data_IF_763567405337
#
_entry.id   IF_763567405337
#
_cell.length_a   1.000
_cell.length_b   1.000
_cell.length_c   1.000
_cell.angle_alpha   90.00
_cell.angle_beta   90.00
_cell.angle_gamma   90.00
#
_symmetry.space_group_name_H-M   'P 1'
#
loop_
_entity.id
_entity.type
_entity.pdbx_description
1 polymer ?
#
# COMPACT_ATOMS: atom_id res chain seq x y z
N UNK A 1 -30.04 -30.33 -12.80
CA UNK A 1 -29.44 -30.08 -11.53
C UNK A 1 -27.83 -29.40 -11.88
N UNK A 2 -27.53 -28.75 -11.96
CA UNK A 2 -26.28 -28.23 -12.19
C UNK A 2 -25.88 -27.95 -10.61
N UNK A 3 -24.83 -28.71 -10.13
CA UNK A 3 -24.04 -28.46 -9.06
C UNK A 3 -22.64 -27.16 -9.45
N UNK A 4 -23.02 -25.88 -10.07
CA UNK A 4 -22.03 -24.57 -9.86
C UNK A 4 -21.37 -24.95 -8.46
N UNK A 5 -20.30 -25.39 -8.54
CA UNK A 5 -19.47 -25.52 -7.50
C UNK A 5 -18.63 -23.69 -7.69
N UNK A 6 -19.20 -23.08 -7.18
CA UNK A 6 -18.86 -21.82 -7.03
C UNK A 6 -17.04 -22.18 -5.82
N UNK A 7 -16.06 -22.08 -6.50
CA UNK A 7 -15.24 -21.97 -6.13
C UNK A 7 -14.97 -20.58 -5.07
N UNK A 8 -15.05 -21.43 -3.68
CA UNK A 8 -14.92 -20.29 -2.74
C UNK A 8 -13.45 -19.29 -3.18
N UNK A 9 -13.82 -18.10 -3.25
CA UNK A 9 -12.51 -16.86 -3.76
C UNK A 9 -11.79 -17.17 -2.37
N UNK A 10 -10.65 -17.10 -2.75
CA UNK A 10 -9.83 -17.27 -1.89
C UNK A 10 -9.57 -16.13 -0.63
N UNK A 11 -9.41 -16.45 0.57
CA UNK A 11 -10.10 -15.09 1.60
C UNK A 11 -8.28 -14.80 1.69
N UNK A 12 -8.43 -13.53 1.78
CA UNK A 12 -7.22 -12.69 2.12
C UNK A 12 -6.72 -12.58 3.31
N UNK A 13 -8.00 -12.70 4.48
CA UNK A 13 -7.98 -13.02 6.04
C UNK A 13 -7.74 -14.79 6.82
N UNK A 14 -7.31 -15.12 5.90
CA UNK A 14 -6.92 -16.80 6.35
C UNK A 14 -6.20 -17.11 6.93
N UNK A 15 -6.03 -17.36 8.44
CA UNK A 15 -5.47 -17.17 9.64
C UNK A 15 -4.52 -16.11 10.05
N UNK A 16 -5.19 -14.66 9.69
CA UNK A 16 -5.16 -13.61 10.59
C UNK A 16 -6.43 -13.28 11.29
N UNK A 17 -6.22 -13.12 12.39
CA UNK A 17 -7.05 -12.77 13.61
C UNK A 17 -6.71 -12.05 14.46
N UNK A 18 -7.20 -10.67 15.08
CA UNK A 18 -8.16 -9.92 14.26
C UNK A 18 -7.93 -9.44 12.64
N UNK A 19 -8.60 -9.73 11.55
CA UNK A 19 -8.85 -9.37 10.29
C UNK A 19 -10.36 -8.36 9.80
N UNK A 20 -9.93 -7.65 8.89
CA UNK A 20 -11.19 -6.87 8.67
C UNK A 20 -11.35 -6.59 7.08
N UNK A 21 -11.82 -7.45 5.89
CA UNK A 21 -11.91 -6.69 4.72
C UNK A 21 -12.41 -4.89 4.25
N UNK A 22 -11.74 -4.34 4.25
CA UNK A 22 -12.55 -3.21 4.43
C UNK A 22 -12.63 -2.34 2.66
N UNK A 23 -11.99 -2.90 1.73
CA UNK A 23 -12.80 -3.00 0.19
C UNK A 23 -12.43 -4.20 -0.47
N UNK A 24 -13.21 -4.43 -1.64
CA UNK A 24 -12.57 -4.71 -2.82
C UNK A 24 -13.27 -4.31 -4.04
N UNK A 25 -12.07 -4.09 -4.84
CA UNK A 25 -12.05 -3.38 -5.92
C UNK A 25 -11.86 -4.59 -7.28
N UNK A 26 -12.77 -4.48 -8.35
CA UNK A 26 -12.88 -5.62 -9.32
C UNK A 26 -11.53 -4.92 -10.24
N UNK A 27 -11.14 -5.75 -10.53
CA UNK A 27 -9.76 -5.72 -11.44
C UNK A 27 -9.90 -6.49 -13.11
N UNK A 28 -11.38 -6.42 -13.85
CA UNK A 28 -11.33 -7.21 -14.92
C UNK A 28 -12.53 -8.18 -14.21
N UNK A 29 -12.66 -9.47 -15.27
CA UNK A 29 -13.71 -10.42 -15.21
C UNK A 29 -13.82 -11.18 -13.66
N UNK A 30 -12.95 -11.83 -13.07
CA UNK A 30 -12.10 -13.35 -12.25
C UNK A 30 -11.52 -12.88 -11.28
N UNK A 31 -11.33 -11.37 -11.16
CA UNK A 31 -10.14 -10.83 -10.31
C UNK A 31 -10.31 -9.68 -9.59
N UNK A 32 -10.12 -9.31 -8.31
CA UNK A 32 -10.00 -7.95 -7.78
C UNK A 32 -9.11 -7.71 -6.66
N UNK A 33 -8.73 -6.59 -6.62
CA UNK A 33 -7.50 -6.46 -4.90
C UNK A 33 -8.56 -6.27 -3.87
N UNK A 34 -8.29 -7.21 -3.01
CA UNK A 34 -9.03 -6.71 -2.01
C UNK A 34 -8.17 -6.48 -0.70
N UNK A 35 -8.64 -4.94 0.02
CA UNK A 35 -8.09 -4.46 1.34
C UNK A 35 -8.79 -4.78 2.49
N UNK A 36 -7.55 -4.99 3.34
CA UNK A 36 -8.03 -5.79 4.32
C UNK A 36 -7.18 -4.93 5.83
N UNK A 37 -7.64 -4.71 6.51
CA UNK A 37 -7.07 -4.16 7.97
C UNK A 37 -7.24 -4.89 9.30
N UNK A 38 -6.10 -5.23 9.55
CA UNK A 38 -5.81 -6.13 10.94
C UNK A 38 -4.75 -5.48 11.56
N UNK A 39 -4.48 -6.32 13.53
CA UNK A 39 -3.62 -5.88 14.10
C UNK A 39 -2.60 -7.20 14.29
N UNK A 40 -1.25 -7.72 14.29
CA UNK A 40 -0.59 -8.55 14.88
C UNK A 40 -0.64 -8.37 16.76
N UNK A 41 -0.37 -9.49 17.04
CA UNK A 41 -0.19 -9.86 18.30
C UNK A 41 0.99 -9.30 18.97
N UNK A 42 1.80 -9.30 18.28
CA UNK A 42 3.25 -8.15 18.15
C UNK A 42 3.12 -6.58 18.46
N UNK A 43 2.00 -6.11 17.58
CA UNK A 43 1.57 -4.98 17.09
C UNK A 43 0.56 -4.34 18.47
N UNK A 44 0.33 -5.00 19.45
CA UNK A 44 -0.39 -4.36 20.58
C UNK A 44 0.13 -3.82 21.36
N UNK A 45 0.38 -2.58 21.62
CA UNK A 45 0.81 -1.85 22.89
C UNK A 45 0.69 -2.55 24.25
N UNK A 46 1.70 -2.72 24.83
CA UNK A 46 1.64 -3.61 26.04
C UNK A 46 1.27 -2.50 26.74
N UNK A 47 1.38 -0.87 26.95
CA UNK A 47 1.22 -0.06 27.86
C UNK A 47 -0.47 0.73 27.26
N UNK A 48 -0.99 0.48 28.12
CA UNK A 48 -2.59 0.65 27.61
C UNK A 48 -2.66 2.34 28.76
N UNK A 49 -2.48 3.65 27.80
CA UNK A 49 -2.65 4.44 28.67
C UNK A 49 -2.16 6.19 27.89
N UNK A 50 -1.00 5.44 27.20
CA UNK A 50 -0.51 6.68 26.14
C UNK A 50 -0.42 6.42 25.59
N UNK A 51 -0.90 7.41 24.06
CA UNK A 51 -0.61 7.52 22.80
C UNK A 51 0.49 7.38 22.62
N UNK A 52 1.53 6.64 22.61
CA UNK A 52 2.95 6.04 21.66
C UNK A 52 3.08 6.56 20.67
N UNK A 53 3.81 8.45 20.61
CA UNK A 53 4.27 8.08 19.33
C UNK A 53 5.52 7.91 19.37
N UNK A 54 5.62 7.01 18.55
CA UNK A 54 6.96 6.35 17.91
C UNK A 54 7.36 5.10 18.72
N UNK A 55 6.39 4.11 19.31
CA UNK A 55 6.74 3.11 19.44
C UNK A 55 6.92 2.11 18.65
N UNK A 56 7.90 1.58 17.92
CA UNK A 56 8.61 0.52 17.27
C UNK A 56 7.41 -0.70 16.83
N UNK A 57 6.16 -0.95 16.53
CA UNK A 57 5.27 -1.75 16.07
C UNK A 57 3.82 -1.62 16.51
N UNK A 58 3.18 -0.56 16.76
CA UNK A 58 1.96 -0.59 17.24
C UNK A 58 1.34 0.36 16.42
N UNK A 59 1.35 -0.24 15.15
CA UNK A 59 0.46 0.55 14.21
C UNK A 59 -0.78 -0.80 13.92
N UNK A 60 -1.84 -0.33 13.00
CA UNK A 60 -2.93 -0.81 12.44
C UNK A 60 -2.29 -1.06 10.98
N UNK A 61 -2.24 -2.51 10.78
CA UNK A 61 -1.94 -2.82 9.47
C UNK A 61 -2.87 -2.53 7.94
N UNK A 62 -2.55 -2.06 7.17
CA UNK A 62 -3.77 -2.32 6.08
C UNK A 62 -2.45 -3.47 5.15
N UNK A 63 -3.53 -4.24 4.76
CA UNK A 63 -3.02 -5.04 3.21
C UNK A 63 -3.10 -4.86 2.12
N UNK A 64 -2.87 -5.04 0.79
CA UNK A 64 -3.98 -4.81 -0.06
C UNK A 64 -3.44 -6.27 -1.31
N UNK A 65 -4.17 -7.44 -1.38
CA UNK A 65 -4.37 -8.78 -1.98
C UNK A 65 -4.65 -8.57 -3.27
N UNK A 66 -4.18 -9.61 -4.27
CA UNK A 66 -4.80 -9.46 -5.50
C UNK A 66 -5.62 -11.24 -5.49
N UNK A 67 -7.03 -11.05 -5.57
CA UNK A 67 -7.62 -12.38 -5.80
C UNK A 67 -7.49 -12.84 -7.35
N UNK A 68 -7.54 -14.10 -7.47
CA UNK A 68 -7.28 -14.55 -9.05
C UNK A 68 -8.39 -15.66 -8.52
N UNK A 69 -9.52 -15.71 -9.12
CA UNK A 69 -10.65 -17.05 -7.99
C UNK A 69 -10.01 -17.70 -6.73
N UNK A 70 -9.19 -18.53 -7.08
CA UNK A 70 -8.95 -19.55 -5.70
C UNK A 70 -7.37 -19.08 -5.28
N UNK A 71 -6.69 -18.08 -6.03
CA UNK A 71 -5.19 -17.53 -5.36
C UNK A 71 -5.15 -16.58 -5.29
N UNK A 72 -4.78 -16.01 -4.12
CA UNK A 72 -4.49 -15.06 -3.64
C UNK A 72 -2.92 -14.39 -3.72
N UNK A 73 -2.53 -13.35 -3.99
CA UNK A 73 -1.05 -12.68 -4.11
C UNK A 73 -1.06 -11.36 -3.25
N UNK A 74 -0.20 -11.28 -2.17
CA UNK A 74 0.49 -9.75 -1.55
C UNK A 74 0.65 -9.29 -2.47
N UNK A 75 0.07 -7.73 -2.51
CA UNK A 75 0.74 -6.39 -3.02
C UNK A 75 1.33 -5.75 -2.54
N UNK A 76 0.46 -5.79 -1.38
CA UNK A 76 1.21 -4.00 -0.30
C UNK A 76 1.00 -4.33 1.09
N UNK A 77 1.63 -4.42 2.23
CA UNK A 77 1.48 -4.22 3.57
C UNK A 77 1.82 -3.00 4.10
N UNK A 78 1.12 -1.99 4.82
CA UNK A 78 1.82 -0.94 5.00
C UNK A 78 1.51 -1.02 6.46
N UNK A 79 2.55 -0.36 7.16
CA UNK A 79 1.86 0.20 8.70
C UNK A 79 2.47 1.21 8.71
N UNK A 80 1.52 2.27 8.71
CA UNK A 80 1.84 3.48 8.57
C UNK A 80 2.09 4.06 10.43
N UNK A 81 3.20 4.75 10.87
CA UNK A 81 3.71 4.75 12.01
C UNK A 81 3.71 6.50 11.84
N UNK A 82 3.83 6.99 10.80
CA UNK A 82 3.58 8.64 10.63
C UNK A 82 5.03 9.12 10.00
N UNK A 83 5.78 8.31 9.52
CA UNK A 83 6.23 8.28 8.69
C UNK A 83 7.50 9.37 8.59
N UNK A 84 8.03 9.70 9.50
CA UNK A 84 9.38 10.82 9.88
C UNK A 84 9.29 11.57 10.87
N UNK A 85 10.45 12.42 11.45
CA UNK A 85 10.32 12.66 12.99
C UNK A 85 9.42 13.59 13.61
N UNK A 86 8.23 14.13 12.44
CA UNK A 86 6.88 14.37 12.93
C UNK A 86 5.68 13.90 13.16
N UNK A 87 6.12 12.49 13.17
CA UNK A 87 4.47 11.61 12.79
C UNK A 87 3.86 12.27 12.05
N UNK A 88 3.86 12.54 10.87
CA UNK A 88 2.68 12.92 9.82
C UNK A 88 3.15 11.89 8.55
N UNK A 89 2.79 10.98 7.98
CA UNK A 89 3.13 10.06 7.21
C UNK A 89 1.71 9.77 7.10
N UNK A 90 1.60 10.00 5.65
CA UNK A 90 0.38 9.48 4.98
C UNK A 90 0.49 8.19 3.72
N UNK A 91 -0.08 7.17 3.65
CA UNK A 91 -0.30 6.11 2.59
C UNK A 91 -1.75 6.47 1.68
N UNK A 92 -1.51 6.52 0.38
CA UNK A 92 -2.60 6.87 -0.21
C UNK A 92 -2.27 5.74 -1.01
N UNK A 93 -3.38 4.57 -1.32
CA UNK A 93 -3.43 3.79 -2.31
C UNK A 93 -4.43 3.94 -3.75
N UNK A 94 -4.41 3.63 -4.77
CA UNK A 94 -5.16 3.60 -5.94
C UNK A 94 -5.56 2.65 -6.62
N UNK A 95 -6.06 1.92 -6.94
CA UNK A 95 -6.58 0.58 -7.98
C UNK A 95 -7.26 1.14 -9.11
N UNK A 96 -6.88 1.40 -10.14
CA UNK A 96 -6.94 2.13 -11.78
C UNK A 96 -6.74 1.45 -12.75
N UNK A 97 -7.79 1.05 -13.52
CA UNK A 97 -7.38 0.68 -15.02
C UNK A 97 -6.50 -1.02 -15.24
N UNK A 98 -6.60 -1.83 -13.99
CA UNK A 98 -5.69 -2.62 -13.40
C UNK A 98 -4.36 -2.49 -13.13
N UNK A 99 -4.05 -1.29 -12.54
CA UNK A 99 -2.74 -0.52 -12.11
C UNK A 99 -3.01 0.09 -10.54
N UNK A 100 -2.21 -0.89 -9.32
CA UNK A 100 -1.76 -0.38 -8.81
C UNK A 100 -1.19 0.14 -8.44
N UNK A 101 -1.55 1.82 -7.15
CA UNK A 101 -0.73 2.55 -7.13
C UNK A 101 -0.47 2.90 -5.59
N UNK A 102 0.69 3.18 -4.83
CA UNK A 102 1.11 3.38 -3.51
C UNK A 102 1.70 4.44 -3.52
N UNK A 103 1.50 5.28 -2.79
CA UNK A 103 2.00 6.60 -2.55
C UNK A 103 1.96 6.99 -1.16
N UNK A 104 3.65 7.34 -0.82
CA UNK A 104 3.88 7.77 0.42
C UNK A 104 3.93 9.40 0.49
N UNK A 105 3.84 9.95 1.63
CA UNK A 105 4.27 11.09 2.21
C UNK A 105 4.47 11.52 3.40
N UNK A 106 5.78 11.73 4.05
CA UNK A 106 6.14 12.25 4.84
C UNK A 106 7.06 13.48 5.24
N UNK A 107 7.71 13.40 6.75
CA UNK A 107 8.78 14.80 6.95
C UNK A 107 7.88 15.26 8.08
N UNK A 108 9.11 17.02 7.56
CA UNK A 108 8.49 18.19 8.26
C UNK A 108 9.08 19.12 7.81
N UNK A 109 9.49 20.07 8.05
CA UNK A 109 10.53 21.19 7.39
C UNK A 109 11.13 20.89 5.58
N UNK A 110 11.66 19.69 5.86
CA UNK A 110 11.89 18.77 5.25
C UNK A 110 10.86 17.49 4.57
N UNK A 111 10.08 18.06 3.30
CA UNK A 111 9.41 17.20 2.93
C UNK A 111 9.81 15.82 1.96
N UNK A 112 9.30 14.82 1.92
CA UNK A 112 9.19 13.67 0.98
C UNK A 112 7.96 13.31 0.14
N UNK A 113 7.98 12.72 -1.24
CA UNK A 113 6.94 12.03 -1.69
C UNK A 113 7.76 10.84 -2.07
N UNK A 114 7.06 10.15 -2.03
CA UNK A 114 7.53 8.70 -3.31
C UNK A 114 5.86 8.11 -3.32
N UNK A 115 6.19 7.35 -4.71
CA UNK A 115 4.85 6.82 -5.35
C UNK A 115 5.65 5.94 -6.51
N UNK A 116 4.81 4.85 -6.03
CA UNK A 116 5.17 3.16 -7.21
C UNK A 116 3.90 3.06 -7.90
N UNK A 117 3.86 2.55 -9.04
CA UNK A 117 2.56 1.88 -10.10
C UNK A 117 3.13 0.44 -10.36
N UNK A 118 2.74 -0.46 -10.09
CA UNK A 118 2.31 -1.56 -11.05
C UNK A 118 1.14 -2.22 -11.55
N UNK A 119 1.24 -2.63 -12.61
CA UNK A 119 0.25 -3.51 -13.37
C UNK A 119 0.30 -4.75 -12.63
N UNK A 120 -0.77 -5.06 -12.86
CA UNK A 120 -1.67 -5.87 -11.93
C UNK A 120 -1.56 -7.79 -12.24
N UNK A 121 -2.08 -7.19 -13.61
CA UNK A 121 -1.84 -8.97 -14.53
C UNK A 121 -1.64 -8.03 -15.82
N UNK A 122 -0.36 -9.11 -16.83
CA UNK A 122 0.53 -9.51 -15.56
C UNK A 122 1.44 -8.83 -15.24
N UNK A 123 1.93 -8.89 -13.95
CA UNK A 123 2.48 -7.84 -13.08
C UNK A 123 3.76 -7.59 -12.93
N UNK A 124 4.22 -6.10 -13.45
CA UNK A 124 4.99 -5.63 -14.04
C UNK A 124 5.14 -3.91 -13.46
N UNK A 125 6.74 -3.79 -13.10
CA UNK A 125 6.53 -1.81 -12.62
C UNK A 125 5.94 -1.34 -13.86
N UNK A 126 5.31 -0.39 -13.60
CA UNK A 126 4.80 0.89 -14.52
C UNK A 126 5.67 2.16 -14.61
N UNK A 127 5.91 2.72 -13.74
CA UNK A 127 5.88 3.79 -12.83
C UNK A 127 6.66 3.76 -11.35
N UNK A 128 7.51 4.93 -11.32
CA UNK A 128 7.76 5.02 -9.94
C UNK A 128 8.50 6.56 -9.66
N UNK A 129 8.30 7.47 -8.78
CA UNK A 129 8.32 8.85 -8.53
C UNK A 129 9.15 8.82 -7.26
N UNK A 130 10.20 9.82 -6.71
CA UNK A 130 10.40 10.33 -5.15
C UNK A 130 11.16 11.63 -5.52
N UNK A 131 10.39 12.32 -4.42
CA UNK A 131 10.86 14.16 -4.32
C UNK A 131 11.21 14.47 -3.06
N UNK A 132 11.77 15.39 -2.62
CA UNK A 132 12.15 16.11 -1.42
C UNK A 132 12.12 17.70 -1.62
N UNK A 133 11.19 18.07 -0.88
CA UNK A 133 10.81 19.17 -0.58
C UNK A 133 11.37 19.91 0.52
N UNK A 134 12.23 21.43 0.49
CA UNK A 134 12.53 22.06 1.30
C UNK A 134 11.65 23.27 1.57
N UNK A 135 10.87 23.53 2.72
CA UNK A 135 9.81 24.39 2.57
C UNK A 135 9.10 25.17 1.43
N UNK A 136 9.01 24.05 0.38
CA UNK A 136 8.16 24.04 -0.73
C UNK A 136 8.69 24.16 -2.13
N UNK A 137 10.36 24.17 -1.70
CA UNK A 137 11.18 24.27 -2.67
C UNK A 137 11.68 22.61 -3.07
N UNK A 138 11.14 22.36 -4.23
CA UNK A 138 11.96 21.03 -4.78
C UNK A 138 13.63 20.93 -4.49
N UNK A 139 13.88 20.18 -3.55
CA UNK A 139 15.29 20.23 -3.83
C UNK A 139 15.98 18.98 -4.63
N UNK A 140 15.50 17.71 -4.55
CA UNK A 140 15.78 16.79 -5.71
C UNK A 140 14.44 15.76 -5.94
N UNK A 141 14.81 15.16 -7.00
CA UNK A 141 13.34 14.34 -7.69
C UNK A 141 13.89 13.14 -8.37
N UNK A 142 13.49 12.16 -8.80
CA UNK A 142 13.34 11.22 -9.95
C UNK A 142 11.79 11.07 -10.10
N UNK A 143 11.95 10.56 -11.36
CA UNK A 143 10.63 10.09 -12.33
C UNK A 143 11.27 8.85 -13.11
N UNK A 144 10.38 7.57 -12.70
CA UNK A 144 10.80 6.80 -14.33
C UNK A 144 9.58 6.06 -14.76
N UNK A 145 9.59 5.81 -15.61
CA UNK A 145 8.29 5.25 -16.45
C UNK A 145 9.12 4.18 -17.28
N UNK A 146 8.92 2.69 -16.72
CA UNK A 146 9.37 1.49 -16.99
C UNK A 146 8.98 1.20 -18.25
N UNK A 147 7.34 1.33 -19.00
CA UNK A 147 7.22 0.79 -20.07
C UNK A 147 8.47 1.43 -21.24
N UNK A 148 8.10 3.16 -21.08
CA UNK A 148 8.92 3.65 -22.09
C UNK A 148 10.11 3.44 -21.79
N UNK A 149 10.77 3.00 -20.77
CA UNK A 149 12.48 2.53 -20.34
C UNK A 149 13.45 4.03 -20.05
N UNK A 150 12.75 5.29 -19.83
CA UNK A 150 13.22 6.11 -19.55
C UNK A 150 12.86 6.65 -17.91
N UNK A 151 14.30 7.87 -17.58
CA UNK A 151 13.79 8.29 -16.59
C UNK A 151 14.37 9.85 -16.67
N UNK A 152 14.13 10.53 -15.54
CA UNK A 152 14.10 12.00 -15.09
C UNK A 152 14.88 12.18 -13.63
N UNK A 153 15.69 13.22 -13.62
CA UNK A 153 16.02 13.44 -12.45
C UNK A 153 16.22 15.19 -12.54
N UNK A 154 15.76 15.50 -11.20
CA UNK A 154 15.56 16.82 -11.15
C UNK A 154 15.86 16.96 -9.77
N UNK A 155 17.21 18.78 -9.99
CA UNK A 155 18.00 18.92 -8.65
C UNK A 155 17.87 20.91 -9.57
N UNK A 156 17.83 21.35 -8.41
CA UNK A 156 17.09 22.78 -7.79
C UNK A 156 19.03 23.14 -7.46
#
# INVERSE_FOLDING_TARGET
MFLVHLALAADPCAGIDPCTVLERTPVGKDREVVHVAYMKKADVPTNVGEPLYGEPGACNRHAWWMVDGAKTRPILEVCNDGYGASGVGEDDVSVKDGVFTHSQYGGSAWRWTNSRSIALFPPAWVASSGYNHYMGLIGMGSEWDYKAGRGRFTET
#
